data_IF_099655431783
#
_entry.id   IF_099655431783
#
_cell.length_a   1.000
_cell.length_b   1.000
_cell.length_c   1.000
_cell.angle_alpha   90.00
_cell.angle_beta   90.00
_cell.angle_gamma   90.00
#
_symmetry.space_group_name_H-M   'P 1'
#
loop_
_entity.id
_entity.type
_entity.pdbx_description
1 polymer ?
#
# COMPACT_ATOMS: atom_id res chain seq x y z
N UNK A 1 -18.07 -14.38 12.03
CA UNK A 1 -17.50 -15.09 11.45
C UNK A 1 -17.05 -15.72 12.60
N UNK A 2 -16.98 -17.00 13.23
CA UNK A 2 -16.23 -17.50 13.57
C UNK A 2 -15.26 -18.47 13.02
N UNK A 3 -13.50 -18.49 13.21
CA UNK A 3 -12.62 -19.25 12.13
C UNK A 3 -13.02 -20.88 12.91
N UNK A 4 -13.00 -22.17 12.12
CA UNK A 4 -13.15 -23.19 12.53
C UNK A 4 -11.42 -22.94 14.04
N UNK A 5 -11.98 -24.25 14.34
CA UNK A 5 -11.06 -24.31 15.47
C UNK A 5 -9.26 -24.82 14.83
N UNK A 6 -8.15 -24.34 15.37
CA UNK A 6 -6.85 -24.81 14.78
C UNK A 6 -6.78 -23.70 13.66
N UNK A 7 -7.56 -22.62 13.29
CA UNK A 7 -6.73 -22.08 12.10
C UNK A 7 -6.92 -20.59 12.80
N UNK A 8 -5.26 -19.85 12.27
CA UNK A 8 -5.11 -18.86 12.84
C UNK A 8 -5.16 -17.75 11.51
N UNK A 9 -5.84 -16.73 11.85
CA UNK A 9 -5.81 -15.80 10.62
C UNK A 9 -4.35 -15.50 9.92
N UNK A 10 -4.29 -15.66 8.26
CA UNK A 10 -2.71 -15.18 7.92
C UNK A 10 -2.44 -13.52 8.48
N UNK A 11 -3.02 -12.74 9.12
CA UNK A 11 -2.91 -11.50 8.82
C UNK A 11 -3.46 -11.15 10.30
N UNK A 12 -2.88 -10.31 10.75
CA UNK A 12 -2.84 -9.99 11.97
C UNK A 12 -3.13 -8.54 12.08
N UNK A 13 -3.76 -6.93 12.75
CA UNK A 13 -2.82 -6.27 13.68
C UNK A 13 -2.04 -5.98 14.05
N UNK A 14 -1.14 -5.67 14.02
CA UNK A 14 -0.17 -5.41 15.24
C UNK A 14 -0.75 -4.10 16.27
N UNK A 15 -1.40 -3.59 15.77
CA UNK A 15 -2.30 -2.48 16.79
C UNK A 15 -3.13 -1.90 16.45
N UNK A 16 -3.94 -1.49 16.68
CA UNK A 16 -4.69 0.11 16.47
C UNK A 16 -4.94 1.34 17.82
N UNK A 17 -5.68 2.10 16.98
CA UNK A 17 -5.75 3.44 18.29
C UNK A 17 -7.02 3.73 17.70
N UNK A 18 -7.94 4.96 18.69
CA UNK A 18 -8.98 5.53 18.84
C UNK A 18 -8.77 6.54 18.39
N UNK A 19 -9.46 7.54 17.01
CA UNK A 19 -9.32 8.82 17.11
C UNK A 19 -10.30 9.70 17.40
N UNK A 20 -9.77 10.48 18.56
CA UNK A 20 -10.75 11.91 19.00
C UNK A 20 -11.69 12.04 18.01
N UNK A 21 -12.89 12.64 18.15
CA UNK A 21 -14.02 13.11 17.53
C UNK A 21 -13.88 14.42 16.97
N UNK A 22 -12.43 14.68 16.57
CA UNK A 22 -11.60 16.03 15.53
C UNK A 22 -12.04 16.40 14.61
N UNK A 23 -11.95 16.78 13.80
CA UNK A 23 -12.06 17.11 12.32
C UNK A 23 -10.78 16.61 11.80
N UNK A 24 -9.66 18.03 12.37
CA UNK A 24 -8.27 17.62 12.05
C UNK A 24 -7.56 16.42 12.51
N UNK A 25 -7.69 16.17 13.91
CA UNK A 25 -7.34 14.33 14.05
C UNK A 25 -7.73 13.12 13.13
N UNK A 26 -9.63 13.46 12.63
CA UNK A 26 -9.80 12.40 11.39
C UNK A 26 -8.91 12.42 10.38
N UNK A 27 -8.78 13.83 9.85
CA UNK A 27 -7.48 13.99 8.80
C UNK A 27 -6.25 13.57 8.56
N UNK A 28 -5.71 13.92 9.68
CA UNK A 28 -4.49 13.44 9.80
C UNK A 28 -4.11 12.08 10.22
N UNK A 29 -5.13 11.40 10.82
CA UNK A 29 -5.01 9.57 10.87
C UNK A 29 -5.35 8.87 9.40
N UNK A 30 -6.00 9.40 8.51
CA UNK A 30 -6.51 9.29 7.01
C UNK A 30 -5.42 9.12 6.23
N UNK A 31 -4.62 10.52 6.36
CA UNK A 31 -3.49 10.87 5.97
C UNK A 31 -1.89 10.35 6.24
N UNK A 32 -1.78 9.87 7.49
CA UNK A 32 -0.80 9.15 8.07
C UNK A 32 -0.81 7.58 8.11
N UNK A 33 -2.08 6.72 7.99
CA UNK A 33 -2.05 5.44 8.07
C UNK A 33 -3.26 5.31 7.25
N UNK A 34 -3.66 5.86 6.09
CA UNK A 34 -4.53 5.37 4.95
C UNK A 34 -6.16 4.98 5.40
N UNK A 35 -7.07 4.63 4.76
CA UNK A 35 -8.01 3.95 5.03
C UNK A 35 -8.29 3.66 6.27
N UNK A 36 -9.85 4.07 6.90
CA UNK A 36 -10.29 3.48 8.40
C UNK A 36 -11.64 3.19 8.65
N UNK A 37 -11.78 2.43 9.42
CA UNK A 37 -13.31 2.27 10.12
C UNK A 37 -13.74 3.42 10.82
N UNK A 38 -14.78 3.77 10.48
CA UNK A 38 -15.72 5.21 10.45
C UNK A 38 -17.03 4.82 11.15
N UNK A 39 -17.44 4.72 12.18
CA UNK A 39 -18.81 4.62 12.66
C UNK A 39 -19.54 6.23 12.38
N UNK A 40 -20.97 5.79 12.54
CA UNK A 40 -22.09 6.98 12.79
C UNK A 40 -23.10 6.55 13.15
N UNK A 41 -24.09 6.84 13.60
CA UNK A 41 -25.52 6.60 13.46
C UNK A 41 -27.03 6.70 12.59
N UNK A 42 -27.48 5.96 11.68
CA UNK A 42 -28.22 6.18 10.34
C UNK A 42 -29.24 6.34 10.74
N UNK A 43 -29.94 7.63 10.08
CA UNK A 43 -31.14 7.90 10.50
C UNK A 43 -31.93 7.67 8.97
N UNK A 44 -33.58 7.39 8.73
CA UNK A 44 -34.07 6.96 7.85
C UNK A 44 -34.01 8.20 6.67
N UNK A 45 -33.88 9.01 7.06
CA UNK A 45 -33.20 10.37 5.45
C UNK A 45 -32.09 10.01 4.99
N UNK A 46 -30.59 9.20 5.38
CA UNK A 46 -29.71 8.43 4.86
C UNK A 46 -30.11 7.19 3.59
N UNK A 47 -31.17 6.50 4.35
CA UNK A 47 -31.38 5.28 3.09
C UNK A 47 -32.34 6.18 1.89
N UNK A 48 -32.91 6.90 2.00
CA UNK A 48 -33.50 8.02 0.95
C UNK A 48 -32.05 8.39 0.31
N UNK A 49 -30.91 10.07 1.03
CA UNK A 49 -30.03 10.49 0.63
C UNK A 49 -28.85 8.78 -0.37
N UNK A 50 -28.85 8.13 -0.29
CA UNK A 50 -28.42 6.96 -0.58
C UNK A 50 -28.94 6.28 -1.88
N UNK A 51 -30.27 6.23 -2.00
CA UNK A 51 -30.77 5.72 -3.21
C UNK A 51 -31.12 7.19 -4.06
N UNK A 52 -31.33 8.59 -3.73
CA UNK A 52 -31.54 9.42 -4.59
C UNK A 52 -30.58 10.35 -4.66
N UNK A 53 -29.80 10.62 -3.89
CA UNK A 53 -28.76 11.69 -3.98
C UNK A 53 -27.88 11.71 -5.37
N UNK A 54 -27.00 12.52 -5.50
CA UNK A 54 -26.48 13.15 -7.04
C UNK A 54 -25.13 12.59 -6.13
N UNK A 55 -24.10 12.92 -7.53
CA UNK A 55 -22.65 12.38 -7.43
C UNK A 55 -22.23 13.91 -7.04
N UNK A 56 -21.15 13.72 -5.53
CA UNK A 56 -20.88 14.79 -4.70
C UNK A 56 -21.93 14.91 -3.68
N UNK A 57 -22.90 15.47 -4.05
CA UNK A 57 -23.73 15.85 -2.80
C UNK A 57 -23.88 14.95 -1.15
N UNK A 58 -23.20 15.89 0.17
CA UNK A 58 -23.05 15.85 0.74
C UNK A 58 -24.46 15.68 1.96
N UNK A 59 -24.14 14.13 2.76
CA UNK A 59 -25.42 14.01 3.61
C UNK A 59 -25.47 14.80 4.51
N UNK A 60 -26.44 15.63 5.38
CA UNK A 60 -26.51 16.18 6.38
C UNK A 60 -27.80 15.84 6.93
N UNK A 61 -27.84 14.55 8.02
CA UNK A 61 -28.90 14.18 9.09
C UNK A 61 -29.76 15.65 9.29
N UNK A 62 -30.81 15.29 8.89
CA UNK A 62 -32.21 16.23 9.20
C UNK A 62 -33.32 15.97 10.20
N UNK A 63 -33.57 14.39 9.71
CA UNK A 63 -34.56 13.39 10.61
C UNK A 63 -33.93 13.03 11.79
N UNK A 64 -35.06 12.94 12.75
CA UNK A 64 -34.83 12.66 14.31
C UNK A 64 -35.04 10.81 14.40
N UNK A 65 -35.55 10.29 13.61
CA UNK A 65 -36.00 8.75 13.31
C UNK A 65 -34.16 7.96 13.10
N UNK A 66 -33.98 7.94 13.95
CA UNK A 66 -32.54 6.71 14.23
C UNK A 66 -32.94 5.58 14.09
N UNK A 67 -31.85 4.80 13.18
CA UNK A 67 -32.49 3.21 12.94
C UNK A 67 -31.23 2.55 13.13
N UNK A 68 -30.18 3.09 13.79
CA UNK A 68 -29.11 1.97 14.27
C UNK A 68 -27.96 2.90 14.14
N UNK A 69 -26.72 2.01 14.55
CA UNK A 69 -25.81 2.26 14.40
C UNK A 69 -24.94 1.73 13.23
N UNK A 70 -23.86 2.31 12.46
CA UNK A 70 -23.41 1.76 11.09
C UNK A 70 -21.95 2.03 11.02
N UNK A 71 -21.29 0.86 10.14
CA UNK A 71 -19.77 1.40 10.06
C UNK A 71 -19.53 1.27 8.60
N UNK A 72 -18.51 2.00 8.23
CA UNK A 72 -18.00 2.28 6.84
C UNK A 72 -16.82 2.54 6.89
N UNK A 73 -16.06 2.29 5.15
CA UNK A 73 -14.39 2.93 5.67
C UNK A 73 -14.59 4.07 4.71
N UNK A 74 -13.90 4.90 6.26
CA UNK A 74 -13.46 6.40 5.60
C UNK A 74 -11.95 6.37 4.92
N UNK A 75 -11.88 6.87 3.23
CA UNK A 75 -11.26 6.55 2.36
C UNK A 75 -10.82 8.49 1.75
N UNK A 76 -11.07 9.11 2.70
CA UNK A 76 -10.82 10.76 2.34
C UNK A 76 -11.79 11.97 2.78
N UNK A 77 -11.45 13.42 2.39
CA UNK A 77 -12.27 14.31 2.71
C UNK A 77 -12.08 15.40 1.75
N UNK A 78 -12.79 16.36 1.67
CA UNK A 78 -12.92 17.72 0.90
C UNK A 78 -13.30 18.59 2.04
N UNK A 79 -12.30 19.80 1.97
CA UNK A 79 -12.50 21.19 2.41
C UNK A 79 -13.21 21.81 2.57
N UNK A 80 -13.25 22.21 0.76
CA UNK A 80 -14.85 22.57 0.19
C UNK A 80 -15.69 22.10 0.17
N UNK A 81 -15.89 20.53 0.85
CA UNK A 81 -17.22 20.31 1.06
C UNK A 81 -17.82 20.51 2.25
N UNK A 82 -16.77 20.50 3.20
CA UNK A 82 -17.21 20.52 4.72
C UNK A 82 -17.45 19.10 5.02
N UNK A 83 -16.92 17.92 4.03
CA UNK A 83 -17.23 16.37 3.97
C UNK A 83 -15.77 15.80 4.05
N UNK A 84 -16.17 14.40 4.86
CA UNK A 84 -15.62 13.01 4.69
C UNK A 84 -16.39 12.38 3.39
N UNK A 85 -15.52 11.38 2.95
CA UNK A 85 -15.19 10.64 1.59
C UNK A 85 -15.47 9.07 2.48
N UNK A 86 -16.80 8.39 2.24
CA UNK A 86 -16.91 7.34 2.68
C UNK A 86 -17.16 6.45 1.63
N UNK A 87 -16.41 5.10 1.83
CA UNK A 87 -17.04 3.71 0.35
C UNK A 87 -18.17 2.75 2.30
N UNK A 88 -19.22 2.25 1.41
CA UNK A 88 -19.87 1.90 1.62
C UNK A 88 -20.05 0.14 1.65
N UNK A 89 -20.40 -0.68 2.20
CA UNK A 89 -20.82 -2.10 1.99
C UNK A 89 -22.27 -2.74 1.12
N UNK A 90 -22.81 -1.95 0.36
CA UNK A 90 -24.51 -2.06 -0.04
C UNK A 90 -24.26 -1.95 -1.26
N UNK A 91 -23.04 -2.44 -2.12
CA UNK A 91 -23.08 -2.41 -3.82
C UNK A 91 -21.94 -1.79 -4.36
N UNK A 92 -21.05 -2.31 -4.84
CA UNK A 92 -20.27 -1.31 -5.77
C UNK A 92 -20.33 -0.37 -6.30
N UNK A 93 -21.76 -0.42 -7.15
CA UNK A 93 -22.46 0.88 -8.31
C UNK A 93 -23.50 1.75 -7.75
N UNK A 94 -23.76 1.09 -5.88
CA UNK A 94 -24.14 1.88 -5.72
C UNK A 94 -23.88 3.25 -4.89
N UNK A 95 -25.15 3.72 -4.97
CA UNK A 95 -25.41 5.39 -3.63
C UNK A 95 -24.73 6.64 -4.27
N UNK A 96 -24.87 7.70 -4.05
CA UNK A 96 -24.50 9.18 -4.72
C UNK A 96 -23.56 9.05 -5.66
N UNK A 97 -22.60 8.43 -5.44
CA UNK A 97 -21.37 8.94 -6.54
C UNK A 97 -21.37 7.33 -7.79
N UNK A 98 -22.39 6.54 -7.43
CA UNK A 98 -22.33 5.68 -8.77
C UNK A 98 -21.12 4.43 -8.49
N UNK A 99 -20.55 4.58 -7.09
CA UNK A 99 -19.11 3.81 -6.65
C UNK A 99 -18.82 2.95 -5.61
N UNK A 100 -20.19 2.56 -4.99
CA UNK A 100 -20.25 2.15 -3.63
C UNK A 100 -19.82 3.51 -2.42
N UNK A 101 -19.72 5.08 -2.80
CA UNK A 101 -19.36 5.80 -2.49
C UNK A 101 -20.29 7.04 -1.56
N UNK A 102 -20.45 8.24 -1.23
CA UNK A 102 -20.38 8.88 -1.07
C UNK A 102 -20.01 9.90 0.26
N UNK A 103 -20.40 11.17 0.31
CA UNK A 103 -19.93 11.80 1.05
C UNK A 103 -20.70 12.62 2.46
N UNK A 104 -19.96 12.38 3.97
CA UNK A 104 -20.63 12.82 4.85
C UNK A 104 -20.40 14.55 5.52
N UNK A 105 -21.02 15.25 5.87
CA UNK A 105 -20.66 16.38 6.24
C UNK A 105 -19.83 16.19 7.50
N UNK A 106 -19.48 17.34 7.74
CA UNK A 106 -18.15 17.21 9.55
C UNK A 106 -19.35 17.72 10.23
N UNK A 107 -19.97 18.35 9.99
CA UNK A 107 -20.84 19.03 10.81
C UNK A 107 -22.33 19.41 10.98
N UNK A 108 -23.04 20.50 11.61
CA UNK A 108 -24.28 20.91 11.75
C UNK A 108 -25.61 19.87 10.82
N UNK A 109 -25.46 18.99 11.28
CA UNK A 109 -26.68 17.85 11.45
C UNK A 109 -27.82 18.14 12.43
N UNK A 110 -28.68 17.73 12.56
CA UNK A 110 -30.00 18.30 13.59
C UNK A 110 -29.35 17.47 14.50
N UNK A 111 -29.03 16.03 14.37
CA UNK A 111 -28.55 14.79 15.77
C UNK A 111 -27.03 14.91 16.04
N UNK A 112 -26.51 14.59 17.19
CA UNK A 112 -25.08 14.20 17.07
C UNK A 112 -25.19 12.51 16.28
N UNK A 113 -24.45 12.33 15.36
CA UNK A 113 -24.55 11.00 15.01
C UNK A 113 -23.56 9.73 15.67
N UNK A 114 -23.03 10.09 16.61
CA UNK A 114 -22.06 9.40 17.19
C UNK A 114 -20.57 9.10 16.31
N UNK A 115 -20.49 10.21 16.03
CA UNK A 115 -19.08 9.87 14.99
C UNK A 115 -18.14 9.15 15.84
N UNK A 116 -17.05 8.06 15.24
CA UNK A 116 -16.12 8.08 16.11
C UNK A 116 -15.39 6.79 14.88
N UNK A 117 -13.91 6.99 15.35
CA UNK A 117 -13.49 6.50 13.71
C UNK A 117 -12.09 5.80 15.05
N UNK A 118 -11.37 4.51 14.54
CA UNK A 118 -10.42 3.46 14.75
C UNK A 118 -9.83 3.07 13.65
N UNK A 119 -8.26 3.48 13.67
CA UNK A 119 -7.21 3.02 12.84
C UNK A 119 -6.47 2.10 13.08
N UNK A 120 -5.91 1.24 11.97
CA UNK A 120 -5.30 0.04 12.71
C UNK A 120 -3.51 0.70 12.15
N UNK A 121 -3.08 0.35 13.21
CA UNK A 121 -1.26 0.27 13.27
C UNK A 121 -0.93 -0.75 12.93
N UNK A 122 0.04 -1.44 11.50
CA UNK A 122 0.06 -2.66 11.26
C UNK A 122 -0.59 -3.31 10.62
N UNK A 123 0.33 -4.36 9.95
CA UNK A 123 -0.36 -5.64 10.13
C UNK A 123 0.85 -6.53 10.20
N UNK A 124 0.45 -7.90 11.14
CA UNK A 124 1.40 -8.85 11.33
C UNK A 124 0.91 -9.96 10.36
N UNK A 125 1.91 -10.91 9.22
CA UNK A 125 1.72 -12.12 9.05
C UNK A 125 2.00 -13.07 10.00
N UNK A 126 0.78 -13.87 10.60
CA UNK A 126 1.12 -15.46 11.33
C UNK A 126 1.85 -16.51 10.02
N UNK A 127 2.77 -16.91 10.65
CA UNK A 127 3.34 -17.99 9.99
C UNK A 127 2.59 -19.32 10.86
N UNK A 128 2.37 -20.03 9.17
CA UNK A 128 1.68 -21.27 9.23
C UNK A 128 2.92 -22.33 9.65
N UNK A 129 2.89 -23.42 10.21
CA UNK A 129 3.48 -24.66 10.45
C UNK A 129 4.03 -25.14 8.98
N UNK A 130 3.87 -24.98 8.25
CA UNK A 130 3.80 -25.50 6.95
C UNK A 130 5.37 -24.30 6.34
N UNK A 131 4.85 -23.22 6.28
CA UNK A 131 6.32 -21.71 6.24
C UNK A 131 7.19 -22.20 6.88
N UNK A 132 7.56 -22.73 8.23
CA UNK A 132 8.06 -22.86 8.81
C UNK A 132 9.18 -24.26 8.63
N UNK A 133 8.29 -24.93 8.02
CA UNK A 133 9.10 -26.52 7.58
C UNK A 133 9.50 -25.89 5.76
N UNK A 134 9.72 -25.50 5.32
CA UNK A 134 10.04 -24.77 4.41
C UNK A 134 10.97 -24.08 4.05
N UNK A 135 10.73 -23.47 5.41
CA UNK A 135 12.48 -22.48 5.50
C UNK A 135 13.39 -22.86 5.76
N UNK A 136 13.27 -24.76 6.89
CA UNK A 136 13.93 -24.93 7.53
C UNK A 136 14.68 -25.90 6.47
N UNK A 137 13.70 -26.55 5.02
CA UNK A 137 14.45 -27.31 4.57
C UNK A 137 15.24 -26.58 3.32
N UNK A 138 15.07 -25.78 3.34
CA UNK A 138 15.84 -24.75 2.22
C UNK A 138 17.50 -24.50 2.97
N UNK A 139 17.34 -24.36 4.05
CA UNK A 139 18.25 -24.02 4.95
C UNK A 139 19.38 -25.08 4.77
N UNK A 140 18.65 -26.72 4.61
CA UNK A 140 19.59 -27.94 4.71
C UNK A 140 20.22 -28.22 3.05
N UNK A 141 19.16 -27.91 2.44
CA UNK A 141 19.80 -27.95 0.63
C UNK A 141 20.94 -26.74 0.56
N UNK A 142 20.83 -25.92 0.95
CA UNK A 142 21.64 -25.05 0.81
C UNK A 142 23.24 -25.40 1.93
N UNK A 143 22.84 -26.31 2.51
CA UNK A 143 24.62 -27.10 3.35
C UNK A 143 24.67 -28.44 2.24
N UNK A 144 24.05 -29.31 2.12
CA UNK A 144 24.10 -30.40 1.35
C UNK A 144 24.53 -29.94 -0.27
N UNK A 145 24.26 -28.90 -0.82
CA UNK A 145 25.08 -28.50 -1.95
C UNK A 145 26.17 -28.15 -2.03
N UNK A 146 27.03 -27.79 -1.29
CA UNK A 146 28.28 -27.57 -0.98
C UNK A 146 28.84 -28.19 -0.84
N UNK A 147 28.73 -30.29 -0.64
CA UNK A 147 29.34 -30.97 0.01
C UNK A 147 28.56 -32.39 -0.95
N UNK A 148 28.69 -32.33 -2.08
CA UNK A 148 28.63 -33.45 -2.80
C UNK A 148 29.07 -33.43 -4.26
N UNK A 149 30.25 -33.32 -4.72
CA UNK A 149 30.61 -33.32 -6.44
C UNK A 149 30.91 -35.20 -6.15
N UNK A 150 29.44 -35.73 -6.92
CA UNK A 150 30.22 -37.52 -7.14
C UNK A 150 29.10 -37.95 -6.85
N UNK A 151 28.86 -38.37 -8.19
CA UNK A 151 28.24 -39.61 -9.07
C UNK A 151 27.30 -41.07 -8.58
N UNK A 152 26.25 -40.84 -9.73
CA UNK A 152 25.39 -42.00 -9.63
C UNK A 152 24.99 -42.97 -9.23
N UNK A 153 23.69 -43.45 -9.35
CA UNK A 153 22.88 -44.79 -9.37
C UNK A 153 23.08 -45.35 -8.18
N UNK A 154 21.70 -46.20 -7.17
CA UNK A 154 20.58 -46.48 -7.87
C UNK A 154 19.63 -46.71 -7.11
N UNK A 155 18.45 -46.59 -7.52
CA UNK A 155 16.98 -47.75 -7.24
C UNK A 155 15.96 -47.83 -5.83
N UNK A 156 14.45 -47.75 -6.33
CA UNK A 156 13.69 -48.40 -5.85
C UNK A 156 13.69 -48.59 -4.21
N UNK A 157 12.17 -48.79 -3.95
CA UNK A 157 11.13 -49.38 -4.35
C UNK A 157 9.47 -48.44 -3.58
N UNK A 158 8.09 -48.26 -4.27
CA UNK A 158 7.00 -48.63 -3.19
C UNK A 158 6.82 -48.62 -2.56
N UNK A 159 5.50 -47.95 -2.01
CA UNK A 159 3.67 -48.18 -2.76
C UNK A 159 3.03 -46.59 -2.10
N UNK A 160 2.10 -46.62 -2.50
CA UNK A 160 1.22 -46.58 -3.66
C UNK A 160 0.00 -45.61 -4.09
N UNK A 161 -1.00 -45.29 -4.83
CA UNK A 161 -1.09 -44.33 -5.53
C UNK A 161 -3.13 -44.61 -5.67
N UNK A 162 -3.73 -44.04 -6.26
CA UNK A 162 -3.94 -42.25 -5.80
C UNK A 162 -5.49 -42.02 -6.04
N UNK A 163 -5.87 -40.45 -6.26
CA UNK A 163 -6.66 -40.34 -6.51
C UNK A 163 -6.30 -39.41 -7.73
N UNK A 164 -7.31 -40.01 -8.76
CA UNK A 164 -6.92 -39.43 -9.99
C UNK A 164 -8.09 -37.92 -10.30
N UNK A 165 -7.48 -36.86 -10.94
CA UNK A 165 -8.35 -35.67 -12.26
C UNK A 165 -8.00 -35.89 -13.20
N UNK A 166 -8.94 -35.92 -14.58
CA UNK A 166 -9.16 -35.86 -15.49
C UNK A 166 -8.06 -34.78 -16.54
N UNK A 167 -7.05 -35.02 -17.12
CA UNK A 167 -5.87 -34.47 -17.71
C UNK A 167 -6.62 -34.53 -19.24
N UNK A 168 -7.07 -33.15 -19.62
CA UNK A 168 -7.69 -32.47 -20.69
C UNK A 168 -7.50 -30.85 -20.55
N UNK A 169 -6.63 -30.34 -21.98
CA UNK A 169 -6.19 -28.89 -21.71
C UNK A 169 -5.29 -28.28 -21.04
N UNK A 170 -3.90 -29.33 -20.65
CA UNK A 170 -2.61 -28.34 -20.32
C UNK A 170 -1.74 -28.89 -22.26
N UNK A 171 -1.99 -28.26 -22.95
CA UNK A 171 -0.88 -28.48 -24.22
C UNK A 171 -1.33 -27.38 -25.25
N UNK A 172 -0.73 -25.92 -25.10
CA UNK A 172 -0.13 -25.33 -26.19
C UNK A 172 -0.13 -23.90 -25.75
N UNK A 173 1.08 -23.45 -24.55
CA UNK A 173 1.81 -22.12 -24.94
C UNK A 173 3.23 -22.43 -23.88
N UNK A 174 4.36 -22.47 -24.59
CA UNK A 174 5.59 -22.77 -23.72
C UNK A 174 5.97 -21.56 -22.90
N UNK A 175 5.66 -21.50 -21.78
CA UNK A 175 5.81 -20.01 -21.03
C UNK A 175 6.29 -20.62 -19.53
N UNK A 176 7.61 -20.47 -19.27
CA UNK A 176 7.91 -20.51 -17.88
C UNK A 176 6.98 -19.58 -16.85
N UNK A 177 6.20 -19.75 -16.13
CA UNK A 177 5.50 -18.50 -15.55
C UNK A 177 6.87 -18.39 -13.90
N UNK A 178 7.62 -18.19 -14.03
CA UNK A 178 8.21 -17.45 -12.86
C UNK A 178 7.14 -16.42 -11.76
N UNK A 179 6.59 -17.58 -10.94
CA UNK A 179 6.44 -16.85 -9.92
C UNK A 179 7.40 -16.82 -8.77
N UNK A 180 7.50 -15.54 -8.84
CA UNK A 180 8.05 -15.14 -7.99
C UNK A 180 7.24 -14.27 -6.59
N UNK A 181 6.95 -15.22 -5.97
CA UNK A 181 5.81 -14.97 -4.86
C UNK A 181 6.98 -14.72 -4.04
N UNK A 182 7.78 -13.25 -4.10
CA UNK A 182 8.63 -12.85 -2.76
C UNK A 182 7.82 -12.35 -1.58
N UNK A 183 8.32 -12.54 -0.39
CA UNK A 183 6.89 -12.68 0.45
C UNK A 183 7.43 -11.39 1.03
N UNK A 184 5.87 -10.66 1.09
CA UNK A 184 5.78 -8.83 1.52
C UNK A 184 6.09 -9.05 3.00
N UNK A 185 7.92 -8.85 3.50
CA UNK A 185 7.90 -8.84 5.35
C UNK A 185 6.83 -7.38 5.93
N UNK A 186 6.74 -8.69 6.94
CA UNK A 186 5.60 -7.71 7.64
C UNK A 186 5.73 -5.74 8.19
N UNK A 187 4.40 -5.52 8.09
CA UNK A 187 4.40 -3.97 8.34
C UNK A 187 4.69 -3.74 9.93
N UNK A 188 5.61 -4.06 10.87
CA UNK A 188 5.40 -3.90 12.15
C UNK A 188 6.22 -2.67 12.40
N UNK A 189 6.12 -1.55 12.85
CA UNK A 189 6.65 -0.31 13.10
C UNK A 189 8.01 -0.24 13.82
N UNK A 190 9.16 -0.51 12.57
CA UNK A 190 10.35 0.18 12.96
C UNK A 190 10.75 1.20 12.43
N UNK A 191 10.92 2.21 13.40
CA UNK A 191 12.07 3.50 13.08
C UNK A 191 13.10 3.47 12.90
N UNK A 192 13.51 1.83 12.99
CA UNK A 192 14.88 1.34 13.51
C UNK A 192 15.19 0.13 12.38
N UNK A 193 14.27 -0.02 11.43
CA UNK A 193 14.72 -1.17 10.53
C UNK A 193 15.59 -0.97 9.55
N UNK A 194 16.83 -1.73 9.21
CA UNK A 194 17.88 -1.14 8.27
C UNK A 194 17.10 -1.31 6.93
N UNK A 195 16.30 -1.12 6.26
CA UNK A 195 16.03 -1.03 4.85
C UNK A 195 14.76 -2.56 4.69
N UNK A 196 13.77 -2.29 3.83
CA UNK A 196 12.56 -3.38 3.58
C UNK A 196 11.94 -2.06 2.63
N UNK A 197 10.32 -2.52 2.99
CA UNK A 197 9.22 -1.11 2.63
C UNK A 197 9.07 -0.39 3.04
N UNK A 198 9.00 0.75 2.32
CA UNK A 198 8.35 2.04 2.66
C UNK A 198 6.91 2.10 2.01
N UNK A 199 5.62 1.96 3.31
CA UNK A 199 4.23 2.09 2.27
C UNK A 199 3.59 3.25 2.13
N UNK A 200 2.76 3.66 1.20
CA UNK A 200 1.80 4.93 1.20
C UNK A 200 2.52 5.70 1.64
N UNK A 201 4.08 6.38 0.87
CA UNK A 201 5.01 7.08 0.64
C UNK A 201 3.85 8.27 0.03
N UNK A 202 3.62 9.50 0.81
CA UNK A 202 3.17 10.53 -0.06
C UNK A 202 3.64 11.47 -1.60
N UNK A 203 3.17 12.02 -2.49
CA UNK A 203 3.97 12.49 -3.42
C UNK A 203 4.14 14.09 -3.25
N UNK A 204 3.70 14.12 -2.29
CA UNK A 204 3.64 15.65 -1.75
C UNK A 204 4.94 16.25 -0.75
N UNK A 205 5.88 15.80 -0.65
CA UNK A 205 7.07 16.23 -0.09
C UNK A 205 8.03 15.18 0.28
N UNK A 206 8.70 15.01 0.98
CA UNK A 206 9.83 14.14 1.26
C UNK A 206 9.95 13.35 1.98
N UNK A 207 10.73 12.07 1.54
CA UNK A 207 10.37 10.93 2.97
C UNK A 207 12.27 10.36 3.11
N UNK A 208 12.79 11.02 4.20
CA UNK A 208 14.00 11.00 4.28
C UNK A 208 14.94 9.43 5.18
N UNK A 209 15.32 8.24 4.47
CA UNK A 209 15.70 7.35 4.68
C UNK A 209 16.58 7.36 6.25
N UNK A 210 16.13 6.61 6.99
CA UNK A 210 17.37 6.53 8.37
C UNK A 210 18.20 5.32 8.27
N UNK A 211 19.02 5.49 9.31
CA UNK A 211 20.33 4.70 9.53
C UNK A 211 21.24 4.14 7.50
N UNK A 212 21.21 5.44 7.40
CA UNK A 212 22.10 4.73 5.89
C UNK A 212 23.55 4.46 5.99
N UNK A 213 24.14 5.06 7.22
CA UNK A 213 25.44 4.64 7.11
C UNK A 213 26.34 3.38 6.82
N UNK A 214 27.22 3.74 6.29
CA UNK A 214 27.90 2.78 5.50
C UNK A 214 27.14 1.84 4.29
N UNK A 215 25.88 2.88 3.80
CA UNK A 215 25.44 2.17 2.55
C UNK A 215 26.34 2.64 1.03
N UNK A 216 27.01 1.54 0.70
CA UNK A 216 27.42 2.27 -0.61
C UNK A 216 26.35 2.07 -1.86
N UNK A 217 25.64 1.05 -2.31
CA UNK A 217 24.77 0.98 -2.67
C UNK A 217 23.45 0.76 -1.95
N UNK A 218 22.39 0.71 -3.19
CA UNK A 218 21.04 0.20 -2.49
C UNK A 218 20.54 -0.27 -3.87
N UNK A 219 19.20 -1.12 -3.80
CA UNK A 219 18.35 -1.72 -4.75
C UNK A 219 17.25 -0.77 -4.29
N UNK A 220 16.60 -0.55 -5.24
CA UNK A 220 15.37 -0.38 -5.12
C UNK A 220 14.31 0.07 -6.14
N UNK A 221 12.78 -0.82 -5.77
CA UNK A 221 11.99 -0.80 -6.82
C UNK A 221 10.30 -0.16 -6.07
N UNK A 222 9.79 0.14 -7.12
CA UNK A 222 8.34 0.76 -6.56
C UNK A 222 6.79 -0.32 -7.14
N UNK A 223 6.06 -0.10 -5.88
CA UNK A 223 4.60 -0.79 -6.62
C UNK A 223 3.68 0.24 -6.23
N UNK A 224 2.64 -0.36 -6.04
CA UNK A 224 1.37 0.36 -6.14
C UNK A 224 1.32 2.08 -6.14
N UNK A 225 2.25 2.40 -7.46
CA UNK A 225 2.29 3.87 -7.83
C UNK A 225 0.99 4.20 -8.49
N UNK A 226 0.49 5.25 -7.84
CA UNK A 226 -0.63 5.80 -8.09
C UNK A 226 -1.22 7.19 -7.71
N UNK A 227 -0.22 8.12 -8.71
CA UNK A 227 -0.56 9.66 -8.31
C UNK A 227 -0.85 9.94 -9.38
N UNK A 228 -1.36 11.72 -9.17
CA UNK A 228 -1.57 12.50 -10.27
C UNK A 228 -0.54 14.41 -10.28
N UNK A 229 -0.74 14.75 -10.79
CA UNK A 229 -0.18 16.19 -10.69
C UNK A 229 -1.13 17.61 -11.15
N UNK A 230 -1.53 17.56 -9.93
CA UNK A 230 -3.07 18.56 -10.28
C UNK A 230 -4.48 17.99 -10.30
N UNK A 231 -5.37 18.62 -9.82
CA UNK A 231 -6.90 17.91 -9.86
C UNK A 231 -7.07 17.92 -11.00
N UNK A 232 -7.63 16.67 -11.42
CA UNK A 232 -8.26 15.97 -13.49
C UNK A 232 -6.84 15.48 -14.31
N UNK A 233 -5.77 15.32 -13.66
CA UNK A 233 -4.44 15.21 -14.50
C UNK A 233 -4.56 13.40 -14.62
N UNK A 234 -3.69 13.31 -15.65
CA UNK A 234 -3.53 11.65 -16.12
C UNK A 234 -2.67 11.11 -14.87
N UNK A 235 -3.14 9.79 -14.44
CA UNK A 235 -2.84 9.05 -13.49
C UNK A 235 -1.70 8.44 -13.87
N UNK A 236 -0.19 8.86 -12.88
CA UNK A 236 0.65 8.03 -13.19
C UNK A 236 0.62 6.76 -12.07
N UNK A 237 1.68 5.78 -13.05
CA UNK A 237 1.28 4.11 -12.67
C UNK A 237 2.56 3.80 -12.56
N UNK A 238 3.64 4.92 -12.58
CA UNK A 238 5.25 3.91 -13.12
C UNK A 238 6.06 5.04 -12.53
N UNK A 239 7.17 4.74 -11.53
CA UNK A 239 8.38 5.44 -11.04
C UNK A 239 9.11 6.23 -12.09
N UNK A 240 8.88 6.12 -13.00
CA UNK A 240 9.44 6.87 -14.01
C UNK A 240 8.44 8.11 -14.54
N UNK A 241 7.17 8.12 -13.43
CA UNK A 241 6.38 9.16 -13.71
C UNK A 241 5.67 9.54 -15.25
N UNK A 242 5.81 10.52 -16.18
CA UNK A 242 5.00 10.60 -17.11
C UNK A 242 5.85 10.19 -18.21
N UNK A 243 7.14 9.29 -17.83
CA UNK A 243 7.60 8.58 -19.08
C UNK A 243 8.76 10.27 -19.86
N UNK A 244 8.83 11.39 -19.76
CA UNK A 244 9.87 12.41 -20.05
C UNK A 244 10.97 12.70 -19.22
N UNK A 245 11.65 13.46 -20.21
CA UNK A 245 12.88 14.03 -19.21
C UNK A 245 12.87 15.14 -18.54
N UNK A 246 13.10 15.59 -17.37
CA UNK A 246 12.73 16.95 -16.72
C UNK A 246 13.98 18.16 -18.13
N UNK A 247 13.56 19.02 -17.80
CA UNK A 247 13.94 20.22 -18.62
C UNK A 247 14.77 21.02 -17.08
N UNK A 248 15.52 21.98 -17.35
CA UNK A 248 16.26 22.70 -16.21
C UNK A 248 15.54 23.85 -15.08
N UNK A 249 14.23 24.02 -15.38
CA UNK A 249 13.02 24.56 -14.59
C UNK A 249 12.59 23.39 -13.77
N UNK A 250 12.99 22.12 -13.61
CA UNK A 250 12.37 21.08 -12.77
C UNK A 250 13.71 21.24 -11.40
N UNK A 251 13.12 20.39 -10.13
CA UNK A 251 13.78 20.19 -8.98
C UNK A 251 14.83 19.69 -8.94
N UNK A 252 14.55 18.27 -9.87
CA UNK A 252 15.85 17.68 -10.45
C UNK A 252 15.59 17.59 -11.92
N UNK A 253 16.82 18.74 -12.16
CA UNK A 253 16.90 18.68 -13.87
C UNK A 253 17.62 17.22 -14.66
N UNK A 254 17.17 16.68 -15.55
CA UNK A 254 17.63 15.58 -16.36
C UNK A 254 17.19 14.28 -15.61
N UNK A 255 16.30 14.37 -14.41
CA UNK A 255 15.24 13.02 -13.73
C UNK A 255 13.70 13.50 -14.55
N UNK A 256 13.73 11.87 -14.23
CA UNK A 256 12.06 11.78 -14.92
C UNK A 256 11.09 12.91 -14.25
N UNK A 257 10.06 13.35 -15.28
CA UNK A 257 9.46 14.08 -14.83
C UNK A 257 8.33 13.41 -13.95
N UNK A 258 8.25 14.22 -13.02
CA UNK A 258 7.26 13.69 -11.82
C UNK A 258 7.47 12.06 -11.38
N UNK A 259 8.84 12.03 -12.13
CA UNK A 259 9.25 10.11 -11.23
C UNK A 259 10.01 10.01 -9.64
N UNK A 260 10.40 9.16 -9.36
CA UNK A 260 10.75 9.46 -8.06
C UNK A 260 12.18 9.29 -8.16
N UNK A 261 12.84 10.00 -7.33
CA UNK A 261 14.08 10.35 -7.41
C UNK A 261 14.58 10.07 -5.71
N UNK A 262 15.90 9.11 -5.90
CA UNK A 262 16.42 8.96 -4.69
C UNK A 262 17.52 10.31 -4.51
N UNK A 263 17.88 10.84 -3.60
CA UNK A 263 18.74 11.96 -3.41
C UNK A 263 19.49 11.89 -1.84
N UNK A 264 20.99 12.24 -2.07
CA UNK A 264 21.79 12.20 -1.02
C UNK A 264 23.17 13.29 -1.90
N UNK A 265 23.72 13.90 -0.66
CA UNK A 265 24.54 14.62 -0.86
C UNK A 265 24.94 15.58 -2.12
N UNK A 266 23.58 15.69 -2.63
CA UNK A 266 23.85 17.19 -3.91
C UNK A 266 23.28 15.95 -5.02
N UNK A 267 23.87 14.28 -5.14
CA UNK A 267 23.59 13.79 -6.16
C UNK A 267 21.75 13.34 -5.69
N UNK A 268 21.29 12.60 -7.25
CA UNK A 268 20.64 12.22 -7.20
C UNK A 268 20.10 11.07 -8.32
N UNK A 269 19.39 10.35 -8.20
CA UNK A 269 19.23 8.98 -9.32
C UNK A 269 17.55 8.60 -9.29
N UNK A 270 17.31 8.24 -10.78
CA UNK A 270 16.04 7.81 -10.92
C UNK A 270 15.56 6.35 -10.28
N UNK A 271 14.51 6.49 -9.84
CA UNK A 271 14.10 4.90 -9.44
C UNK A 271 13.26 4.41 -11.14
N UNK A 272 14.15 3.43 -11.73
CA UNK A 272 13.06 3.23 -13.13
C UNK A 272 12.36 1.74 -13.35
N UNK A 273 12.31 0.92 -11.74
CA UNK A 273 11.76 -0.44 -11.45
C UNK A 273 10.37 -0.40 -10.88
N UNK A 274 9.72 -1.76 -11.31
CA UNK A 274 8.57 -1.84 -10.43
C UNK A 274 8.92 -3.49 -9.95
N UNK A 275 9.98 -3.85 -10.19
CA UNK A 275 10.40 -5.46 -9.90
C UNK A 275 11.53 -5.90 -9.10
N UNK A 276 11.42 -6.48 -8.07
CA UNK A 276 12.83 -7.30 -7.30
C UNK A 276 13.73 -7.91 -8.04
N UNK A 277 13.07 -8.55 -9.18
CA UNK A 277 14.24 -9.57 -9.90
C UNK A 277 15.13 -7.99 -11.32
N UNK A 278 14.50 -7.11 -10.97
CA UNK A 278 15.59 -6.80 -11.68
C UNK A 278 15.44 -4.99 -11.24
N UNK A 279 15.57 -4.95 -9.81
CA UNK A 279 15.68 -3.31 -8.86
C UNK A 279 16.46 -2.56 -10.01
N UNK A 280 16.35 -1.13 -9.31
CA UNK A 280 16.87 -0.24 -9.53
C UNK A 280 18.31 -0.08 -8.88
N UNK A 281 19.50 -0.18 -9.18
CA UNK A 281 20.89 -0.65 -8.73
C UNK A 281 21.22 0.90 -8.82
N UNK A 282 21.57 1.55 -7.39
CA UNK A 282 21.83 2.73 -7.18
C UNK A 282 23.39 2.68 -6.71
N UNK A 283 24.41 3.45 -7.06
CA UNK A 283 26.04 3.29 -6.68
C UNK A 283 26.25 4.50 -6.44
N UNK A 284 27.55 4.69 -5.55
CA UNK A 284 28.57 6.26 -5.62
C UNK A 284 27.70 6.88 -3.83
N UNK A 285 26.74 6.30 -3.01
CA UNK A 285 26.48 6.59 -2.03
C UNK A 285 27.20 6.82 -0.87
N UNK A 286 27.00 8.26 -0.36
CA UNK A 286 27.99 8.45 0.57
C UNK A 286 27.56 7.33 1.94
N UNK A 287 28.77 7.06 2.64
CA UNK A 287 28.55 6.46 4.18
C UNK A 287 28.19 6.74 5.11
N UNK A 288 27.91 8.69 5.43
CA UNK A 288 27.65 9.08 6.46
C UNK A 288 26.57 10.34 6.17
N UNK A 289 25.75 10.07 4.83
CA UNK A 289 24.91 11.14 4.81
C UNK A 289 23.23 10.85 4.58
N UNK A 290 22.30 11.53 4.60
CA UNK A 290 20.83 10.70 5.11
C UNK A 290 20.38 10.28 3.46
N UNK A 291 19.66 9.09 3.03
CA UNK A 291 19.62 9.21 1.76
C UNK A 291 17.71 10.20 1.84
N UNK A 292 17.16 10.82 1.22
CA UNK A 292 16.19 11.42 1.12
C UNK A 292 15.39 10.76 -0.21
N UNK A 293 13.96 10.19 -0.10
CA UNK A 293 13.05 10.00 -1.81
C UNK A 293 12.08 11.34 -1.91
N UNK A 294 12.02 11.88 -2.92
CA UNK A 294 11.37 12.73 -3.55
C UNK A 294 10.09 12.03 -5.11
N UNK A 295 9.35 12.89 -5.11
CA UNK A 295 8.91 12.83 -6.46
C UNK A 295 9.38 14.25 -6.95
N UNK A 296 10.04 14.04 -8.57
CA UNK A 296 10.46 15.26 -9.35
C UNK A 296 8.98 16.52 -9.82
N UNK A 297 9.55 17.60 -9.33
CA UNK A 297 8.60 18.40 -9.82
C UNK A 297 8.89 20.13 -10.39
N UNK A 298 8.40 20.95 -11.60
CA UNK A 298 8.53 21.70 -11.73
C UNK A 298 8.54 22.82 -10.59
N UNK A 299 9.94 22.90 -10.06
CA UNK A 299 10.38 24.12 -9.19
C UNK A 299 9.70 23.59 -7.44
N UNK A 300 9.96 22.33 -7.35
CA UNK A 300 9.81 21.61 -6.24
C UNK A 300 8.05 22.38 -5.28
N UNK A 301 7.26 23.16 -6.59
CA UNK A 301 5.67 23.19 -5.70
C UNK A 301 4.97 22.06 -6.31
N UNK A 302 4.80 21.58 -4.90
CA UNK A 302 4.28 19.84 -4.86
C UNK A 302 3.25 19.71 -3.97
N UNK A 303 2.47 21.19 -4.15
CA UNK A 303 1.32 21.18 -3.42
C UNK A 303 -0.29 20.78 -4.12
N UNK A 304 0.00 20.30 -5.22
CA UNK A 304 -1.01 19.83 -5.84
C UNK A 304 -1.06 18.43 -6.19
N UNK A 305 0.08 17.73 -6.34
CA UNK A 305 0.61 16.20 -6.66
C UNK A 305 -0.39 15.89 -5.07
N UNK A 306 -0.89 14.49 -5.93
CA UNK A 306 -2.28 13.64 -5.34
C UNK A 306 -1.77 12.12 -5.18
N UNK A 307 -1.76 11.86 -4.41
CA UNK A 307 -1.32 10.23 -4.71
C UNK A 307 -0.24 9.69 -3.51
N UNK A 308 0.11 8.32 -3.49
CA UNK A 308 0.76 7.87 -3.23
C UNK A 308 1.77 6.58 -3.77
N UNK A 309 2.70 5.71 -3.36
CA UNK A 309 3.47 4.44 -3.55
C UNK A 309 4.09 3.87 -2.81
N UNK A 310 4.40 2.59 -2.53
CA UNK A 310 4.98 1.71 -1.82
C UNK A 310 6.58 1.14 -2.59
N UNK A 311 7.34 1.70 -1.81
CA UNK A 311 8.85 1.38 -2.30
C UNK A 311 9.74 0.77 -1.45
N UNK A 312 10.29 -0.26 -1.94
CA UNK A 312 11.25 -1.24 -1.74
C UNK A 312 12.60 -0.74 -1.62
N UNK A 313 13.46 -0.53 -0.65
CA UNK A 313 14.84 -0.10 -0.13
C UNK A 313 15.42 -1.90 0.66
N UNK A 314 16.46 -2.04 -0.53
CA UNK A 314 17.63 -2.65 0.64
C UNK A 314 18.82 -2.03 0.30
N UNK A 315 19.86 -2.37 0.81
CA UNK A 315 21.11 -2.07 1.32
C UNK A 315 22.06 -3.39 0.61
N UNK A 316 22.77 -3.22 -0.75
CA UNK A 316 23.65 -3.86 -1.44
C UNK A 316 25.03 -3.69 -0.83
N UNK A 317 25.92 -4.07 0.26
CA UNK A 317 27.19 -3.80 0.70
C UNK A 317 27.85 -4.55 0.59
#
# INVERSE_FOLDING_TARGET
>A
MRLPCGQTAPYLASGFYTVGVNIQAIKTSVMAHGPSYFRYDVYDDFGRYWRTGNTGDVYRNVSNNKRGGHAVLIIGWSDSKGAYLCKNSWGETAGPNNDGTFWIAYDGHTNNLGMQMFNITGLTRVATSESLLASKQDSQDVRQQRLSVGKSTSDTESTTAPFSIDPVMIESYGGTITVEAETEPSTDTDANASFGWYNNLRVNGSTTLTDTSGTTQLSVYARDVKWRFGFGSRAIQSPQGDGGVAGSGWRFPNAHKFGIVVVQGGNYWNVNSTSSSSPTVITGLSNTQPVTIYVNDTNGNDKDNGGSFDLFVRKDN
#
